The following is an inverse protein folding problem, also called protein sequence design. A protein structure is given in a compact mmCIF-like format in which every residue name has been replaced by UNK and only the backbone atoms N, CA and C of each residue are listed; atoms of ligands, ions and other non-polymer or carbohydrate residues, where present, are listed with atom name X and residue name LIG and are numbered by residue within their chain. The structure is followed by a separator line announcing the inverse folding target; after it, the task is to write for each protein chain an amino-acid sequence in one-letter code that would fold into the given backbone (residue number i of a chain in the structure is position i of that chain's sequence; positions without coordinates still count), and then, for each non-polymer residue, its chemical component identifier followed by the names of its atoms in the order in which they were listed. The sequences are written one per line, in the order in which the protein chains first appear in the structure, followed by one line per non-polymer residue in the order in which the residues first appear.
data_IF_178797830673
#
_entry.id   IF_178797830673
#
_cell.length_a   1.000
_cell.length_b   1.000
_cell.length_c   1.000
_cell.angle_alpha   90.00
_cell.angle_beta   90.00
_cell.angle_gamma   90.00
#
_symmetry.space_group_name_H-M   'P 1'
#
loop_
_entity.id
_entity.type
_entity.pdbx_description
1 polymer ?
#
# COMPACT_ATOMS: atom_id res chain seq x y z
N UNK A 1 -7.95 -4.93 10.47
CA UNK A 1 -8.49 -5.01 9.04
C UNK A 1 -8.05 -3.57 8.48
N UNK A 2 -7.90 -3.73 7.56
CA UNK A 2 -7.70 -2.35 6.62
C UNK A 2 -8.89 -1.74 6.21
N UNK A 3 -8.71 -0.60 6.68
CA UNK A 3 -9.41 0.97 6.24
C UNK A 3 -9.49 1.33 5.40
N UNK A 4 -9.67 1.15 3.87
CA UNK A 4 -10.24 2.10 2.61
C UNK A 4 -10.07 3.75 2.63
N UNK A 5 -11.13 3.89 4.05
CA UNK A 5 -11.41 5.49 4.30
C UNK A 5 -11.04 6.00 5.68
N UNK A 6 -10.83 7.16 5.88
CA UNK A 6 -10.36 7.99 4.87
C UNK A 6 -9.45 7.84 4.35
N UNK A 7 -8.24 6.88 4.57
CA UNK A 7 -6.87 7.11 3.77
C UNK A 7 -6.24 5.75 3.63
N UNK A 8 -6.19 5.42 2.76
CA UNK A 8 -4.97 4.37 2.22
C UNK A 8 -3.81 5.51 2.01
N UNK A 9 -2.50 5.29 2.89
CA UNK A 9 -1.93 5.90 1.81
C UNK A 9 -0.68 5.29 1.04
N UNK A 10 -0.33 5.21 -0.31
CA UNK A 10 0.10 4.55 -1.29
C UNK A 10 1.22 5.85 -1.85
N UNK A 11 2.11 6.04 -0.11
CA UNK A 11 3.62 6.84 -0.46
C UNK A 11 4.38 6.09 -0.27
N UNK A 12 5.69 6.07 -1.19
CA UNK A 12 6.73 5.34 -0.81
C UNK A 12 7.72 5.67 0.54
N UNK A 13 7.41 4.56 1.37
CA UNK A 13 8.12 5.17 2.62
C UNK A 13 9.69 5.77 2.65
N UNK A 14 10.25 6.67 2.98
CA UNK A 14 11.67 7.38 2.72
C UNK A 14 12.43 6.48 4.20
N UNK A 15 13.55 5.76 3.58
CA UNK A 15 14.18 4.90 4.17
C UNK A 15 14.99 5.98 5.53
N UNK A 16 15.49 6.91 4.95
CA UNK A 16 15.50 7.77 5.50
C UNK A 16 15.44 8.86 6.75
N UNK A 17 13.97 8.68 6.94
CA UNK A 17 12.72 9.11 7.95
C UNK A 17 12.50 8.70 9.13
N UNK A 18 12.26 9.14 10.24
CA UNK A 18 11.99 7.87 11.16
C UNK A 18 10.31 7.63 11.04
N UNK A 19 9.66 6.51 11.51
CA UNK A 19 8.59 6.30 11.84
C UNK A 19 7.63 7.08 11.75
N UNK A 20 8.11 7.91 13.03
CA UNK A 20 7.61 9.20 13.38
C UNK A 20 7.38 10.44 12.85
N UNK A 21 8.14 11.14 11.90
CA UNK A 21 8.42 11.82 10.72
C UNK A 21 7.74 11.60 10.01
N UNK A 22 7.63 10.05 9.40
CA UNK A 22 5.97 9.58 8.20
C UNK A 22 4.81 9.84 9.08
N UNK A 23 4.45 10.04 9.92
CA UNK A 23 3.29 10.18 10.75
C UNK A 23 3.28 8.14 10.82
N UNK A 24 3.87 7.27 10.67
CA UNK A 24 3.61 5.65 11.27
C UNK A 24 3.66 5.40 12.18
N UNK A 25 2.45 4.97 13.25
CA UNK A 25 2.52 4.76 14.43
C UNK A 25 1.89 3.49 14.81
N UNK A 26 1.95 2.97 16.46
CA UNK A 26 1.85 1.59 16.44
C UNK A 26 0.30 1.12 16.02
N UNK A 27 -0.14 -0.11 15.05
CA UNK A 27 -1.10 -0.31 14.78
C UNK A 27 -0.98 -0.36 13.05
N UNK A 28 -0.16 0.35 12.40
CA UNK A 28 -0.50 0.69 11.16
C UNK A 28 -0.10 -0.39 10.55
N UNK A 29 0.24 -0.71 8.80
CA UNK A 29 0.09 -1.82 7.86
C UNK A 29 0.90 -1.06 7.20
N UNK A 30 2.05 -1.63 7.12
CA UNK A 30 2.95 -1.32 5.94
C UNK A 30 3.30 -2.72 4.50
N UNK A 31 2.56 -1.90 3.51
CA UNK A 31 2.42 -2.80 2.87
C UNK A 31 3.51 -2.43 1.85
N UNK A 32 4.36 -3.95 0.93
CA UNK A 32 5.41 -3.59 0.47
C UNK A 32 5.05 -4.62 -0.71
N UNK A 33 6.13 -4.29 -1.80
CA UNK A 33 5.70 -5.19 -3.18
C UNK A 33 7.71 -5.22 -3.61
N UNK A 34 7.60 -6.66 -4.60
CA UNK A 34 8.86 -6.61 -5.03
C UNK A 34 8.77 -6.33 -6.17
N UNK A 35 10.24 -5.15 -7.09
CA UNK A 35 10.14 -5.00 -8.42
C UNK A 35 9.63 -6.22 -9.12
N UNK A 36 8.31 -5.28 -10.14
CA UNK A 36 8.02 -6.33 -11.28
C UNK A 36 8.77 -6.71 -12.17
N UNK A 37 8.97 -8.10 -12.30
CA UNK A 37 10.03 -8.45 -13.57
C UNK A 37 8.92 -8.59 -14.35
N UNK A 38 9.29 -8.54 -16.13
CA UNK A 38 8.00 -8.20 -17.00
C UNK A 38 7.56 -9.63 -17.37
N UNK A 39 8.02 -10.57 -16.87
CA UNK A 39 7.21 -11.68 -17.03
C UNK A 39 6.03 -12.28 -15.72
N UNK A 40 6.10 -11.08 -14.69
CA UNK A 40 5.38 -11.45 -13.68
C UNK A 40 4.00 -10.16 -13.28
N UNK A 41 3.84 -9.57 -14.51
CA UNK A 41 3.21 -8.84 -14.24
C UNK A 41 1.39 -9.32 -14.12
N UNK A 42 1.29 -9.34 -13.52
CA UNK A 42 -0.08 -10.30 -12.82
C UNK A 42 -0.94 -9.69 -12.64
N UNK A 43 -2.65 -9.31 -12.78
CA UNK A 43 -3.54 -8.63 -12.78
C UNK A 43 -3.54 -7.05 -12.62
N UNK A 44 -3.15 -7.61 -10.85
CA UNK A 44 -3.11 -6.24 -10.35
C UNK A 44 -1.29 -5.63 -10.08
N UNK A 45 -0.73 -4.84 -10.89
CA UNK A 45 0.69 -4.75 -11.20
C UNK A 45 1.12 -3.98 -10.25
N UNK A 46 0.19 -3.46 -8.73
CA UNK A 46 1.24 -2.86 -7.62
C UNK A 46 -0.20 -3.46 -6.73
N UNK A 47 0.38 -3.22 -5.31
CA UNK A 47 -0.40 -3.07 -4.30
C UNK A 47 -1.37 -2.21 -4.09
N UNK A 48 -0.78 -0.40 -4.93
CA UNK A 48 -2.08 0.16 -4.61
C UNK A 48 -3.22 -0.26 -5.89
N UNK A 49 -2.93 -0.76 -7.02
CA UNK A 49 -4.19 -1.38 -7.78
C UNK A 49 -5.06 -2.42 -7.41
N UNK A 50 -4.57 -3.65 -5.99
CA UNK A 50 -4.87 -4.73 -5.62
C UNK A 50 -5.78 -3.74 -4.44
N UNK A 51 -5.40 -3.03 -3.73
CA UNK A 51 -6.31 -2.30 -2.48
C UNK A 51 -7.39 -1.54 -3.18
N UNK A 52 -7.10 -0.83 -4.42
CA UNK A 52 -8.44 0.03 -5.08
C UNK A 52 -9.32 -1.20 -5.51
N UNK A 53 -9.04 -2.09 -6.17
CA UNK A 53 -10.31 -3.13 -6.74
C UNK A 53 -10.79 -4.05 -5.42
N UNK A 54 -10.12 -4.04 -4.23
CA UNK A 54 -10.67 -4.79 -3.34
C UNK A 54 -11.71 -3.61 -2.75
N UNK A 55 -11.70 -2.53 -2.63
CA UNK A 55 -12.35 -0.86 -2.36
C UNK A 55 -13.49 -1.02 -3.05
N UNK A 56 -13.57 -0.93 -4.09
CA UNK A 56 -14.25 -1.04 -4.94
C UNK A 56 -15.30 -1.99 -4.98
N UNK A 57 -14.89 -3.49 -4.67
CA UNK A 57 -15.87 -4.50 -4.77
C UNK A 57 -16.61 -4.59 -3.29
N UNK A 58 -16.71 -3.53 -2.40
CA UNK A 58 -17.13 -3.25 -1.28
C UNK A 58 -18.20 -2.12 -1.26
N UNK A 59 -18.60 -1.78 -2.25
CA UNK A 59 -19.68 -0.82 -2.71
C UNK A 59 -20.99 -1.48 -3.04
#
# INVERSE_FOLDING_TARGET
EIKFDPWVWCEAIDIHRTFSASEIITGDIICYEKIPKPQNCGKYPSVASFLQHISDQKV
#
